data_IF_317305859858
#
_entry.id   IF_317305859858
#
_cell.length_a   1.000
_cell.length_b   1.000
_cell.length_c   1.000
_cell.angle_alpha   90.00
_cell.angle_beta   90.00
_cell.angle_gamma   90.00
#
_symmetry.space_group_name_H-M   'P 1'
#
loop_
_entity.id
_entity.type
_entity.pdbx_description
1 polymer ?
#
# COMPACT_ATOMS: atom_id res chain seq x y z
N UNK A 1 20.28 4.38 23.65
CA UNK A 1 20.03 3.75 22.53
C UNK A 1 19.69 2.31 23.82
N UNK A 2 18.74 1.98 23.11
CA UNK A 2 18.26 0.58 23.90
C UNK A 2 19.14 -0.53 23.52
N UNK A 3 18.89 -1.29 24.41
CA UNK A 3 20.04 -2.34 24.62
C UNK A 3 18.96 -3.93 23.94
N UNK A 4 19.32 -4.49 22.77
CA UNK A 4 18.72 -4.98 21.63
C UNK A 4 19.63 -6.06 21.87
N UNK A 5 18.75 -7.41 22.09
CA UNK A 5 19.10 -8.56 22.33
C UNK A 5 19.88 -8.97 21.25
N UNK A 6 21.24 -9.75 21.39
CA UNK A 6 22.30 -10.15 20.89
C UNK A 6 21.92 -11.03 19.11
N UNK A 7 20.80 -11.63 19.79
CA UNK A 7 20.41 -12.30 18.52
C UNK A 7 19.74 -11.89 17.35
N UNK A 8 18.73 -11.23 18.01
CA UNK A 8 17.97 -9.70 16.87
C UNK A 8 18.95 -8.97 16.08
N UNK A 9 20.05 -8.73 16.75
CA UNK A 9 21.23 -7.92 15.91
C UNK A 9 21.87 -8.85 15.21
N UNK A 10 22.16 -9.90 15.28
CA UNK A 10 23.07 -10.79 14.03
C UNK A 10 21.67 -11.32 13.57
N UNK A 11 20.54 -11.52 13.49
CA UNK A 11 19.67 -11.71 12.44
C UNK A 11 19.20 -10.66 11.14
N UNK A 12 19.14 -8.75 12.28
CA UNK A 12 18.66 -7.77 11.48
C UNK A 12 20.69 -7.91 10.41
N UNK A 13 21.28 -8.05 10.86
CA UNK A 13 22.67 -7.91 9.65
C UNK A 13 22.81 -8.80 8.99
N UNK A 14 22.57 -10.00 9.41
CA UNK A 14 22.20 -11.26 8.52
C UNK A 14 21.07 -10.57 6.79
N UNK A 15 19.90 -10.08 7.39
CA UNK A 15 19.01 -9.54 6.60
C UNK A 15 19.23 -8.09 5.73
N UNK A 16 19.68 -7.35 6.90
CA UNK A 16 20.47 -6.35 5.58
C UNK A 16 21.08 -6.87 4.56
N UNK A 17 22.37 -7.43 5.14
CA UNK A 17 23.70 -7.87 4.13
C UNK A 17 23.13 -8.79 2.97
N UNK A 18 22.10 -9.86 3.37
CA UNK A 18 21.42 -10.12 2.36
C UNK A 18 20.20 -9.57 1.22
N UNK A 19 20.06 -8.61 1.64
CA UNK A 19 18.94 -7.66 1.36
C UNK A 19 19.46 -6.74 -0.10
N UNK A 20 21.08 -5.93 0.42
CA UNK A 20 21.66 -4.59 0.27
C UNK A 20 21.08 -4.79 -1.00
N UNK A 21 21.31 -5.17 -2.49
CA UNK A 21 21.18 -5.11 -3.85
C UNK A 21 20.15 -4.89 -4.01
N UNK A 22 18.77 -6.03 -3.62
CA UNK A 22 17.53 -5.85 -3.89
C UNK A 22 17.02 -4.95 -3.58
N UNK A 23 17.06 -4.29 -1.99
CA UNK A 23 16.94 -3.19 -1.60
C UNK A 23 17.20 -1.44 -2.23
N UNK A 24 18.56 -1.70 -2.48
CA UNK A 24 19.53 -0.37 -3.63
C UNK A 24 18.47 -0.80 -4.93
N UNK A 25 17.90 -1.42 -5.50
CA UNK A 25 17.05 -1.58 -6.68
C UNK A 25 15.96 -1.03 -6.02
N UNK A 26 15.32 -1.54 -5.25
CA UNK A 26 13.82 -1.11 -4.90
C UNK A 26 14.01 0.46 -4.40
N UNK A 27 15.17 0.74 -3.92
CA UNK A 27 14.81 2.16 -3.40
C UNK A 27 15.37 3.48 -5.04
N UNK A 28 16.08 2.77 -5.50
CA UNK A 28 16.14 3.46 -6.98
C UNK A 28 14.79 3.39 -7.75
N UNK A 29 13.77 2.58 -7.83
CA UNK A 29 12.63 2.47 -8.51
C UNK A 29 11.74 3.32 -8.04
N UNK A 30 11.59 3.72 -6.23
CA UNK A 30 10.70 4.02 -5.74
C UNK A 30 11.11 5.43 -5.92
N UNK A 31 12.65 6.29 -5.91
CA UNK A 31 13.62 7.57 -6.60
C UNK A 31 12.55 7.97 -7.71
N UNK A 32 12.95 6.87 -8.38
CA UNK A 32 11.82 7.27 -9.92
C UNK A 32 10.61 7.59 -10.50
N UNK A 33 10.14 6.68 -9.50
CA UNK A 33 8.52 6.46 -10.11
C UNK A 33 8.09 8.04 -8.93
N UNK A 34 8.92 8.52 -7.67
CA UNK A 34 9.02 9.91 -7.19
C UNK A 34 8.77 10.84 -8.24
N UNK A 35 10.18 11.03 -8.92
CA UNK A 35 10.35 12.70 -9.85
C UNK A 35 9.80 12.16 -11.11
N UNK A 36 8.95 10.66 -11.49
CA UNK A 36 7.94 10.29 -12.86
C UNK A 36 7.02 11.03 -12.59
N UNK A 37 6.06 10.83 -10.94
CA UNK A 37 4.66 11.72 -10.70
C UNK A 37 3.90 10.59 -11.29
N UNK A 38 2.71 11.28 -10.86
CA UNK A 38 1.47 10.06 -11.63
C UNK A 38 0.74 10.18 -12.94
N UNK A 39 1.27 9.29 -13.79
CA UNK A 39 0.53 9.41 -14.79
C UNK A 39 -0.85 9.21 -14.90
N UNK A 40 -1.65 9.85 -14.43
CA UNK A 40 -3.71 9.52 -14.10
C UNK A 40 -4.13 10.82 -15.10
N UNK A 41 -3.27 11.17 -15.41
CA UNK A 41 -3.81 12.27 -16.44
C UNK A 41 -3.76 11.24 -18.46
N UNK A 42 -3.06 10.24 -18.35
CA UNK A 42 -3.01 9.60 -19.35
C UNK A 42 -3.93 8.60 -19.22
N UNK A 43 -4.43 8.32 -18.07
CA UNK A 43 -5.85 6.86 -18.25
C UNK A 43 -6.60 8.06 -18.87
N UNK A 44 -7.10 6.71 -19.52
CA UNK A 44 -8.87 6.63 -20.04
C UNK A 44 -10.01 7.12 -19.54
N UNK A 45 -10.76 7.52 -19.73
CA UNK A 45 -12.16 7.70 -18.61
C UNK A 45 -12.46 6.22 -18.21
N UNK A 46 -12.99 5.24 -19.00
CA UNK A 46 -13.08 4.42 -18.42
C UNK A 46 -12.43 3.70 -17.39
N UNK A 47 -11.22 3.82 -17.59
CA UNK A 47 -10.57 3.38 -16.48
C UNK A 47 -10.76 4.02 -15.15
N UNK A 48 -10.81 5.16 -15.05
CA UNK A 48 -10.76 6.13 -14.08
C UNK A 48 -12.50 5.85 -13.43
N UNK A 49 -13.42 6.06 -13.90
CA UNK A 49 -14.86 5.30 -13.40
C UNK A 49 -14.12 4.01 -12.82
N UNK A 50 -13.81 3.27 -13.43
CA UNK A 50 -13.68 1.81 -12.71
C UNK A 50 -13.13 1.90 -11.42
N UNK A 51 -11.92 3.29 -11.31
CA UNK A 51 -11.02 3.21 -10.59
C UNK A 51 -12.06 3.96 -9.23
N UNK A 52 -12.91 5.03 -9.55
CA UNK A 52 -13.73 5.59 -8.65
C UNK A 52 -15.01 5.19 -8.23
N UNK A 53 -15.18 3.65 -8.46
CA UNK A 53 -16.55 3.22 -8.24
C UNK A 53 -16.46 2.83 -6.67
N UNK A 54 -17.71 2.79 -6.05
CA UNK A 54 -17.68 2.00 -4.56
C UNK A 54 -16.66 3.18 -4.00
N UNK A 55 -16.00 4.72 -3.94
CA UNK A 55 -15.47 5.14 -3.58
C UNK A 55 -16.16 6.26 -3.35
N UNK A 56 -17.34 6.53 -2.58
CA UNK A 56 -18.27 7.75 -2.90
C UNK A 56 -17.51 9.05 -1.73
N UNK A 57 -16.98 8.14 -0.83
CA UNK A 57 -16.11 9.00 0.07
C UNK A 57 -15.14 9.64 -0.06
N UNK A 58 -14.64 9.66 -0.79
CA UNK A 58 -12.79 9.92 -1.59
C UNK A 58 -13.41 10.12 -3.13
N UNK A 59 -14.23 10.05 -3.60
CA UNK A 59 -14.46 10.40 -5.04
C UNK A 59 -14.15 11.70 -5.71
N UNK A 60 -14.39 12.65 -5.16
CA UNK A 60 -14.00 14.00 -5.39
C UNK A 60 -12.00 14.39 -4.94
N UNK A 61 -11.58 13.92 -4.11
CA UNK A 61 -10.00 13.69 -4.42
C UNK A 61 -9.52 12.79 -4.76
N UNK A 62 -10.17 11.69 -5.48
CA UNK A 62 -9.39 10.97 -6.52
C UNK A 62 -9.41 11.63 -7.59
N UNK A 63 -10.56 12.31 -8.27
CA UNK A 63 -11.02 12.69 -9.37
C UNK A 63 -9.61 13.86 -9.63
N UNK A 64 -9.55 14.79 -8.57
CA UNK A 64 -8.94 15.67 -8.52
C UNK A 64 -7.46 15.23 -8.84
N UNK A 65 -6.91 13.99 -8.52
CA UNK A 65 -5.60 13.16 -8.86
C UNK A 65 -4.08 14.09 -8.43
N UNK A 66 -4.39 14.93 -7.48
CA UNK A 66 -3.42 15.57 -6.85
C UNK A 66 -3.00 14.93 -5.33
N UNK A 67 -3.37 14.06 -4.81
CA UNK A 67 -3.13 13.22 -3.66
C UNK A 67 -2.58 11.90 -3.68
N UNK A 68 -1.82 11.56 -2.97
CA UNK A 68 -1.47 9.97 -3.26
C UNK A 68 -2.48 9.12 -2.66
N UNK A 69 -2.63 8.10 -3.31
CA UNK A 69 -3.82 6.52 -3.39
C UNK A 69 -2.83 5.39 -3.04
N UNK A 70 -3.56 5.04 -1.56
CA UNK A 70 -2.89 4.03 -1.34
C UNK A 70 -3.42 2.92 -1.43
N UNK A 71 -2.85 1.79 -1.88
CA UNK A 71 -3.82 0.52 -2.12
C UNK A 71 -3.49 -0.51 -0.81
N UNK A 72 -4.75 -0.90 -0.49
CA UNK A 72 -4.30 -1.62 0.86
C UNK A 72 -5.04 -3.16 0.13
N UNK A 73 -4.00 -3.84 0.76
CA UNK A 73 -4.53 -5.24 0.24
C UNK A 73 -4.44 -6.45 1.82
N UNK A 74 -5.61 -6.69 2.07
CA UNK A 74 -6.06 -7.30 3.29
C UNK A 74 -5.88 -9.05 2.60
N UNK A 75 -5.88 -9.61 3.68
CA UNK A 75 -5.49 -10.91 3.87
C UNK A 75 -6.63 -11.77 4.33
N UNK A 76 -7.65 -11.16 5.21
CA UNK A 76 -8.85 -11.43 5.75
C UNK A 76 -9.57 -11.84 4.34
N UNK A 77 -10.48 -12.56 5.00
CA UNK A 77 -12.01 -13.51 4.18
C UNK A 77 -12.95 -13.78 5.20
N UNK A 78 -13.92 -14.10 4.53
CA UNK A 78 -15.10 -14.15 5.23
C UNK A 78 -15.42 -16.09 5.99
N UNK A 79 -14.34 -16.89 5.04
CA UNK A 79 -14.56 -18.21 5.21
C UNK A 79 -13.71 -18.87 6.20
N UNK A 80 -12.67 -18.56 6.47
CA UNK A 80 -11.60 -19.40 6.73
C UNK A 80 -10.45 -18.28 7.14
N UNK A 81 -10.88 -17.91 8.80
CA UNK A 81 -9.50 -16.34 8.99
C UNK A 81 -8.94 -16.68 10.74
N UNK A 82 -7.71 -17.58 11.49
CA UNK A 82 -6.62 -16.85 11.85
C UNK A 82 -6.22 -14.94 11.51
N UNK A 83 -6.93 -14.70 10.11
CA UNK A 83 -6.69 -13.55 9.90
C UNK A 83 -7.85 -12.60 10.39
N UNK A 84 -8.49 -13.18 10.64
CA UNK A 84 -10.36 -12.02 11.38
C UNK A 84 -9.85 -11.18 12.24
N UNK A 85 -8.47 -10.96 12.87
CA UNK A 85 -7.65 -9.76 13.51
C UNK A 85 -7.32 -9.05 12.71
N UNK A 86 -7.45 -8.97 11.43
CA UNK A 86 -7.37 -7.45 10.51
C UNK A 86 -8.62 -7.55 9.81
N UNK A 87 -10.01 -8.13 10.03
CA UNK A 87 -10.98 -7.19 9.29
C UNK A 87 -11.36 -5.93 9.33
N UNK A 88 -10.83 -5.02 10.70
CA UNK A 88 -11.25 -4.14 11.16
C UNK A 88 -10.50 -2.90 10.80
N UNK A 89 -8.85 -2.96 10.63
CA UNK A 89 -7.47 -2.64 10.19
C UNK A 89 -7.58 -1.81 8.93
N UNK A 90 -8.33 -2.04 7.26
CA UNK A 90 -8.80 -1.52 6.29
C UNK A 90 -9.82 -0.40 7.09
N UNK A 91 -10.55 -0.21 7.61
CA UNK A 91 -11.37 0.83 7.99
C UNK A 91 -10.48 1.75 8.57
N UNK A 92 -10.11 1.48 9.48
CA UNK A 92 -8.83 2.41 10.53
C UNK A 92 -7.60 3.31 9.30
N UNK A 93 -7.10 2.68 8.76
CA UNK A 93 -6.09 3.06 7.55
C UNK A 93 -6.42 3.93 6.35
N UNK A 94 -8.09 3.79 6.31
CA UNK A 94 -8.35 4.61 5.38
C UNK A 94 -8.86 6.17 6.15
N UNK A 95 -9.07 5.92 7.53
CA UNK A 95 -9.21 7.05 8.26
C UNK A 95 -7.98 7.94 8.43
N UNK A 96 -6.89 7.09 8.69
CA UNK A 96 -5.65 7.71 9.09
C UNK A 96 -5.03 7.89 7.88
N UNK A 97 -5.12 7.83 6.61
CA UNK A 97 -4.35 8.29 5.23
C UNK A 97 -5.25 9.43 5.15
N UNK A 98 -6.47 9.82 5.15
CA UNK A 98 -7.62 10.97 4.89
C UNK A 98 -6.74 11.89 6.01
N UNK A 99 -6.56 11.85 7.36
CA UNK A 99 -5.64 12.94 8.06
C UNK A 99 -4.58 13.36 7.69
N UNK A 100 -3.96 12.34 6.71
CA UNK A 100 -2.35 12.94 6.37
C UNK A 100 -2.49 13.18 5.09
N UNK A 101 -4.00 13.50 4.68
CA UNK A 101 -3.94 14.05 3.35
C UNK A 101 -3.84 12.89 1.65
N UNK A 102 -4.07 11.83 2.17
CA UNK A 102 -3.98 10.76 1.49
C UNK A 102 -5.30 10.23 1.21
N UNK A 103 -5.43 9.68 -0.06
CA UNK A 103 -6.56 8.31 -0.32
C UNK A 103 -6.48 6.86 -0.02
N UNK A 104 -6.90 6.27 0.59
CA UNK A 104 -6.71 4.91 0.37
C UNK A 104 -7.92 3.84 -0.37
N UNK A 105 -7.58 3.00 -1.00
CA UNK A 105 -8.35 1.80 -1.62
C UNK A 105 -8.23 0.27 -1.22
N UNK A 106 -9.47 -0.06 -0.43
CA UNK A 106 -9.30 -1.67 -0.40
C UNK A 106 -8.97 -2.81 -1.50
N UNK A 107 -7.67 -3.48 -2.18
CA UNK A 107 -8.20 -4.23 -2.44
C UNK A 107 -8.28 -5.78 -2.51
N UNK A 108 -8.99 -6.57 -2.85
CA UNK A 108 -8.57 -8.19 -2.55
C UNK A 108 -7.74 -8.99 -2.82
N UNK A 109 -6.82 -9.40 -2.82
CA UNK A 109 -5.67 -10.48 -3.56
C UNK A 109 -6.47 -11.10 -3.94
N UNK A 110 -6.57 -11.46 -5.98
CA UNK A 110 -7.12 -12.36 -6.40
C UNK A 110 -6.13 -13.19 -6.12
N UNK A 111 -7.30 -14.62 -5.47
CA UNK A 111 -6.17 -15.92 -5.30
C UNK A 111 -6.05 -16.51 -6.61
N UNK A 112 -4.62 -16.47 -6.85
CA UNK A 112 -3.31 -16.70 -7.51
C UNK A 112 -3.94 -18.07 -7.89
N UNK A 113 -4.33 -18.38 -9.12
CA UNK A 113 -3.93 -19.84 -9.45
C UNK A 113 -2.96 -20.03 -10.21
N UNK A 114 -1.84 -20.44 -8.69
CA UNK A 114 -0.87 -21.10 -9.11
C UNK A 114 -1.47 -22.83 -8.74
#
# INVERSE_FOLDING_TARGET
MANIHSEITAVTDRIIENSKVRRREYLALIEAEREAGSDRSQLGCTNLAHAYAGTDDQREELKAGNRMNIGIVSAYNDMLSAHAVYYRYPEMIKLWAREAGATAQVRRRRASNV
#
